data_IF_755691103927
#
_entry.id   IF_755691103927
#
_cell.length_a   1.000
_cell.length_b   1.000
_cell.length_c   1.000
_cell.angle_alpha   90.00
_cell.angle_beta   90.00
_cell.angle_gamma   90.00
#
_symmetry.space_group_name_H-M   'P 1'
#
loop_
_entity.id
_entity.type
_entity.pdbx_description
1 polymer ?
#
# COMPACT_ATOMS: atom_id res chain seq x y z
N UNK A 1 6.87 -3.05 14.93
CA UNK A 1 6.01 -1.67 14.11
C UNK A 1 4.47 -2.00 13.59
N UNK A 2 3.71 -1.35 13.96
CA UNK A 2 2.46 -1.10 13.92
C UNK A 2 1.99 -0.13 12.63
N UNK A 3 0.94 -0.68 11.64
CA UNK A 3 1.40 0.30 10.24
C UNK A 3 0.17 1.68 10.47
N UNK A 4 -0.14 1.96 11.94
CA UNK A 4 -0.51 3.20 12.49
C UNK A 4 1.00 4.20 12.26
N UNK A 5 2.14 3.60 12.53
CA UNK A 5 2.88 4.29 13.06
C UNK A 5 4.05 4.78 11.75
N UNK A 6 3.18 4.41 10.56
CA UNK A 6 3.92 4.65 8.89
C UNK A 6 2.62 4.92 7.91
N UNK A 7 1.51 4.92 8.12
CA UNK A 7 0.40 4.93 7.71
C UNK A 7 -0.80 6.00 8.30
N UNK A 8 -1.11 7.36 7.70
CA UNK A 8 -1.70 8.36 8.43
C UNK A 8 -2.93 8.70 7.28
N UNK A 9 -4.55 8.79 7.84
CA UNK A 9 -5.93 9.35 7.35
C UNK A 9 -5.38 10.46 6.22
N UNK A 10 -4.19 11.33 6.08
CA UNK A 10 -4.00 11.65 4.98
C UNK A 10 -3.35 11.03 3.47
N UNK A 11 -2.79 9.70 3.84
CA UNK A 11 -2.35 8.66 2.82
C UNK A 11 -3.33 7.70 2.24
N UNK A 12 -4.45 8.14 2.90
CA UNK A 12 -5.74 6.69 2.54
C UNK A 12 -7.08 7.93 1.47
N UNK A 13 -6.89 6.72 0.39
CA UNK A 13 -7.96 7.31 -0.39
C UNK A 13 -8.96 6.28 -1.14
N UNK A 14 -10.04 6.77 -0.68
CA UNK A 14 -11.30 6.18 -1.89
C UNK A 14 -11.44 6.64 -2.99
N UNK A 15 -10.76 5.42 -4.38
CA UNK A 15 -11.50 6.11 -5.76
C UNK A 15 -11.92 5.25 -6.11
N UNK A 16 -13.01 5.74 -7.96
CA UNK A 16 -13.16 4.78 -8.98
C UNK A 16 -12.70 5.32 -10.25
N UNK A 17 -12.15 4.52 -11.22
CA UNK A 17 -12.65 5.18 -12.20
C UNK A 17 -10.82 5.05 -12.83
N UNK A 18 -10.02 4.01 -11.90
CA UNK A 18 -8.62 4.13 -12.32
C UNK A 18 -8.35 3.11 -13.80
N UNK A 19 -7.53 3.49 -14.95
CA UNK A 19 -7.50 2.70 -16.00
C UNK A 19 -7.07 1.93 -15.88
N UNK A 20 -5.92 1.46 -14.72
CA UNK A 20 -5.28 0.28 -15.14
C UNK A 20 -3.81 0.05 -14.02
N UNK A 21 -3.44 -0.97 -14.41
CA UNK A 21 -2.01 -0.76 -12.88
C UNK A 21 -1.13 0.71 -13.27
N UNK A 22 -0.93 1.03 -14.09
CA UNK A 22 -0.03 2.38 -14.42
C UNK A 22 -0.59 3.82 -13.42
N UNK A 23 -1.67 3.58 -13.55
CA UNK A 23 -2.47 4.59 -12.80
C UNK A 23 -3.25 4.57 -11.38
N UNK A 24 -2.94 3.29 -11.20
CA UNK A 24 -3.07 2.91 -9.57
C UNK A 24 -1.45 3.39 -9.14
N UNK A 25 -0.17 2.80 -9.48
CA UNK A 25 0.75 2.99 -9.06
C UNK A 25 1.49 5.10 -9.39
N UNK A 26 0.82 5.61 -10.04
CA UNK A 26 0.67 7.05 -9.82
C UNK A 26 -0.35 7.73 -8.97
N UNK A 27 -1.32 6.97 -8.76
CA UNK A 27 -1.90 7.44 -7.74
C UNK A 27 -1.47 6.96 -6.17
N UNK A 28 -0.84 5.96 -6.05
CA UNK A 28 -0.26 5.48 -4.77
C UNK A 28 1.26 6.14 -4.50
N UNK A 29 2.18 6.52 -5.77
CA UNK A 29 3.22 7.64 -5.21
C UNK A 29 3.04 8.44 -5.27
N UNK A 30 1.55 9.21 -5.33
CA UNK A 30 1.63 11.02 -5.21
C UNK A 30 1.35 10.58 -3.59
N UNK A 31 0.42 9.78 -3.14
CA UNK A 31 0.48 9.37 -1.31
C UNK A 31 1.47 9.37 -0.59
N UNK A 32 1.95 8.11 -1.10
CA UNK A 32 3.92 7.94 -0.84
C UNK A 32 4.46 9.30 -0.65
N UNK A 33 4.38 10.26 -1.27
CA UNK A 33 5.37 11.12 -1.26
C UNK A 33 5.03 12.48 -0.78
N UNK A 34 3.72 12.42 0.10
CA UNK A 34 3.20 13.16 1.06
C UNK A 34 3.86 12.74 2.31
N UNK A 35 4.23 11.31 2.57
CA UNK A 35 4.76 11.37 3.92
C UNK A 35 6.61 11.39 4.06
N UNK A 36 6.86 11.79 3.08
CA UNK A 36 8.27 11.92 2.27
C UNK A 36 8.46 13.89 2.20
N UNK A 37 9.82 14.29 2.89
CA UNK A 37 10.02 15.64 3.48
C UNK A 37 10.39 16.06 2.10
N UNK A 38 11.20 15.45 0.85
CA UNK A 38 11.33 16.19 -0.13
C UNK A 38 11.60 14.98 -1.49
N UNK A 39 10.42 13.85 -1.43
CA UNK A 39 11.08 12.95 -2.35
C UNK A 39 9.72 13.51 -3.40
N UNK A 40 10.19 13.44 -4.99
CA UNK A 40 8.93 13.72 -5.81
C UNK A 40 8.22 12.77 -6.16
N UNK A 41 6.58 12.91 -6.40
CA UNK A 41 6.05 11.74 -6.68
C UNK A 41 6.74 10.96 -7.80
N UNK A 42 7.86 11.35 -8.96
CA UNK A 42 7.89 10.55 -10.12
C UNK A 42 9.23 9.81 -9.62
N UNK A 43 9.53 9.71 -8.55
CA UNK A 43 10.49 9.10 -8.36
C UNK A 43 9.97 7.90 -7.64
N UNK A 44 9.22 8.60 -5.99
CA UNK A 44 8.86 7.25 -5.59
C UNK A 44 7.85 6.25 -7.00
N UNK A 45 7.17 6.82 -7.55
CA UNK A 45 6.43 6.41 -8.62
C UNK A 45 7.70 5.25 -9.77
N UNK A 46 8.86 5.54 -10.05
CA UNK A 46 9.83 4.80 -10.86
C UNK A 46 10.24 3.88 -9.57
N UNK A 47 10.50 3.92 -8.38
CA UNK A 47 11.26 2.76 -7.49
C UNK A 47 9.96 1.62 -7.48
N UNK A 48 8.42 2.41 -7.32
CA UNK A 48 7.76 1.11 -7.66
C UNK A 48 7.57 0.38 -8.89
N UNK A 49 7.63 1.44 -9.85
CA UNK A 49 7.66 0.42 -11.46
C UNK A 49 8.68 -0.47 -11.63
N UNK A 50 9.83 -0.60 -11.31
CA UNK A 50 10.84 -1.01 -11.07
C UNK A 50 10.93 -2.35 -10.38
N UNK A 51 10.16 -2.66 -9.28
CA UNK A 51 9.94 -3.74 -8.15
C UNK A 51 8.82 -4.26 -8.81
N UNK A 52 7.80 -3.80 -9.86
CA UNK A 52 6.55 -4.10 -10.05
C UNK A 52 7.01 -5.28 -11.68
N UNK A 53 7.88 -4.61 -12.62
CA UNK A 53 8.55 -5.16 -13.57
C UNK A 53 9.31 -6.31 -13.24
N UNK A 54 9.50 -6.87 -11.68
CA UNK A 54 10.01 -7.76 -11.35
C UNK A 54 9.63 -9.31 -11.21
N UNK A 55 7.95 -8.56 -10.57
CA UNK A 55 6.77 -9.87 -10.77
C UNK A 55 6.04 -8.84 -9.99
N UNK A 56 4.61 -9.15 -10.04
CA UNK A 56 3.40 -8.66 -9.81
C UNK A 56 3.58 -8.86 -8.13
N UNK A 57 3.25 -7.34 -7.49
CA UNK A 57 2.86 -7.33 -5.99
C UNK A 57 1.27 -7.59 -5.80
N UNK A 58 -0.01 -7.91 -6.78
CA UNK A 58 -0.67 -8.32 -6.78
C UNK A 58 -0.73 -9.80 -5.86
N UNK A 59 -1.39 -9.94 -4.51
CA UNK A 59 -0.93 -10.78 -4.24
C UNK A 59 -2.61 -12.01 -4.05
N UNK A 60 -3.32 -11.82 -4.65
CA UNK A 60 -4.60 -12.29 -4.85
C UNK A 60 -5.43 -11.39 -3.79
N UNK A 61 -6.79 -11.98 -3.77
CA UNK A 61 -8.05 -11.70 -2.83
C UNK A 61 -8.26 -10.12 -2.97
N UNK A 62 -7.89 -9.66 -4.17
CA UNK A 62 -8.42 -8.12 -4.30
C UNK A 62 -7.16 -7.43 -4.00
N UNK A 63 -5.99 -7.70 -3.23
CA UNK A 63 -4.87 -6.67 -2.60
C UNK A 63 -3.44 -6.75 -3.50
N UNK A 64 -3.18 -5.94 -3.40
CA UNK A 64 -1.70 -5.71 -3.74
C UNK A 64 -0.89 -5.00 -2.84
N UNK A 65 0.22 -5.04 -3.05
CA UNK A 65 1.17 -4.01 -1.72
C UNK A 65 2.64 -4.02 -3.41
N UNK A 66 2.51 -2.79 -3.80
CA UNK A 66 3.34 -2.63 -4.44
C UNK A 66 4.29 -1.79 -3.23
N UNK A 67 5.51 -2.18 -3.62
CA UNK A 67 7.02 -1.23 -2.28
C UNK A 67 8.64 -1.21 -3.65
N UNK A 68 8.82 -0.86 -2.19
CA UNK A 68 10.04 -0.51 -2.96
C UNK A 68 11.04 0.12 -1.95
N UNK A 69 12.47 0.61 -2.03
CA UNK A 69 13.41 1.60 -1.00
C UNK A 69 13.87 2.54 -1.69
N UNK A 70 13.88 3.77 -1.24
CA UNK A 70 14.75 5.29 -1.39
C UNK A 70 15.76 5.30 -0.41
N UNK A 71 16.88 5.81 -0.82
CA UNK A 71 18.07 5.99 -0.31
C UNK A 71 17.24 7.17 0.36
N UNK A 72 16.80 8.04 0.82
CA UNK A 72 17.11 9.34 1.07
C UNK A 72 16.32 9.71 2.52
N UNK A 73 15.60 8.09 2.59
CA UNK A 73 14.34 7.40 3.81
C UNK A 73 14.55 7.30 4.92
N UNK A 74 14.89 7.87 6.32
CA UNK A 74 14.76 7.40 7.67
C UNK A 74 14.29 6.62 8.10
N UNK A 75 12.78 6.31 7.61
CA UNK A 75 11.72 5.62 7.95
C UNK A 75 10.76 5.05 7.05
N UNK A 76 10.06 3.90 7.36
CA UNK A 76 9.10 3.47 6.33
C UNK A 76 7.92 3.96 6.22
N UNK A 77 7.62 4.13 5.20
CA UNK A 77 5.93 5.05 4.87
C UNK A 77 5.36 4.39 3.88
N UNK A 78 3.63 4.16 4.57
CA UNK A 78 2.74 3.91 3.95
C UNK A 78 1.81 4.64 3.10
N UNK A 79 0.77 4.25 2.39
CA UNK A 79 -0.34 4.85 1.66
C UNK A 79 -0.93 3.62 0.97
N UNK A 80 -2.48 4.25 1.49
CA UNK A 80 -3.36 3.20 1.55
C UNK A 80 -4.39 3.51 0.36
N UNK A 81 -4.97 2.85 -0.88
CA UNK A 81 -5.66 3.12 -1.82
C UNK A 81 -6.58 1.99 -1.80
N UNK A 82 -8.07 2.21 -1.87
CA UNK A 82 -9.15 1.56 -1.83
C UNK A 82 -9.93 1.82 -3.71
N UNK A 83 -10.22 1.17 -4.35
CA UNK A 83 -10.57 1.06 -5.70
C UNK A 83 -11.74 0.21 -5.56
N UNK A 84 -12.93 0.60 -5.25
CA UNK A 84 -14.06 -0.71 -4.80
C UNK A 84 -14.68 -1.38 -6.64
N UNK A 85 -14.06 -0.77 -7.89
CA UNK A 85 -14.02 -1.02 -9.16
C UNK A 85 -13.27 -1.82 -9.72
N UNK A 86 -12.11 -2.16 -8.49
CA UNK A 86 -11.06 -2.91 -9.13
C UNK A 86 -9.82 -2.04 -10.33
N UNK A 87 -8.81 -2.79 -10.09
CA UNK A 87 -7.71 -2.38 -10.49
C UNK A 87 -7.24 -3.58 -11.26
N UNK A 88 -6.64 -3.85 -12.79
CA UNK A 88 -6.15 -5.14 -13.12
C UNK A 88 -4.80 -4.80 -12.86
N UNK A 89 -4.05 -5.88 -12.07
CA UNK A 89 -2.27 -5.72 -11.34
C UNK A 89 -1.62 -7.13 -11.37
N UNK A 90 -2.44 -7.98 -12.32
CA UNK A 90 -1.89 -9.19 -13.04
C UNK A 90 -1.57 -10.07 -11.57
N UNK A 91 -2.31 -10.39 -10.73
CA UNK A 91 -2.49 -11.40 -9.48
C UNK A 91 -2.22 -12.30 -10.01
N UNK A 92 -1.77 -13.33 -8.72
CA UNK A 92 -1.59 -14.40 -8.67
C UNK A 92 -3.10 -15.67 -9.49
N UNK A 93 -3.77 -14.86 -8.86
CA UNK A 93 -5.45 -15.58 -9.14
C UNK A 93 -6.14 -14.93 -10.50
N UNK A 94 -5.57 -13.93 -11.27
CA UNK A 94 -6.20 -12.92 -12.15
C UNK A 94 -7.00 -11.96 -11.23
N UNK A 95 -7.47 -11.78 -10.23
CA UNK A 95 -8.12 -10.98 -9.62
C UNK A 95 -8.12 -9.75 -9.56
N UNK A 96 -8.79 -8.21 -9.72
CA UNK A 96 -8.71 -7.36 -10.03
C UNK A 96 -8.24 -6.58 -8.17
N UNK A 97 -7.69 -6.08 -7.99
CA UNK A 97 -6.83 -5.18 -6.92
C UNK A 97 -7.94 -4.43 -6.42
N UNK A 98 -8.63 -4.15 -5.07
CA UNK A 98 -9.32 -3.25 -4.57
C UNK A 98 -8.47 -2.62 -3.48
N UNK A 99 -8.01 -3.37 -2.99
CA UNK A 99 -7.12 -2.87 -1.95
C UNK A 99 -5.59 -2.76 -2.05
N UNK A 100 -4.50 -1.45 -2.40
CA UNK A 100 -3.39 -1.48 -3.00
C UNK A 100 -2.76 -0.67 -1.68
N UNK A 101 -2.02 -1.50 -1.04
CA UNK A 101 -1.33 -0.45 0.26
C UNK A 101 0.34 -0.40 -0.26
N UNK A 102 0.68 0.72 -0.24
CA UNK A 102 2.17 0.62 -0.38
C UNK A 102 3.26 1.33 0.49
N UNK A 103 4.36 0.83 0.47
CA UNK A 103 5.29 0.60 1.94
C UNK A 103 6.45 1.22 1.26
N UNK A 104 7.18 2.41 1.21
CA UNK A 104 8.22 2.52 0.55
C UNK A 104 9.53 2.90 1.98
N UNK A 105 10.45 1.94 2.13
CA UNK A 105 11.22 1.79 3.35
C UNK A 105 12.66 2.31 3.12
N UNK A 106 13.63 2.62 4.11
CA UNK A 106 15.10 2.93 3.49
C UNK A 106 15.83 2.14 3.12
N UNK A 107 16.76 2.50 1.79
CA UNK A 107 17.35 1.48 0.99
C UNK A 107 18.98 1.05 2.12
N UNK A 108 18.81 1.95 2.64
CA UNK A 108 20.62 1.25 3.93
C UNK A 108 19.93 0.86 5.04
N UNK A 109 21.24 0.07 5.81
CA UNK A 109 20.65 -0.71 6.98
C UNK A 109 20.05 -1.88 6.34
N UNK A 110 20.84 -3.34 7.25
CA UNK A 110 20.04 -4.23 7.56
C UNK A 110 19.14 -4.41 8.31
N UNK A 111 19.04 -3.38 9.39
CA UNK A 111 17.90 -2.99 10.52
C UNK A 111 16.48 -2.69 9.73
N UNK A 112 16.69 -1.81 8.98
CA UNK A 112 15.71 -0.94 8.12
C UNK A 112 15.38 -2.20 7.01
N UNK A 113 16.07 -3.09 6.40
CA UNK A 113 15.42 -4.07 5.42
C UNK A 113 14.39 -5.01 6.34
N UNK A 114 14.99 -5.47 7.43
CA UNK A 114 13.99 -6.54 8.25
C UNK A 114 13.12 -5.86 8.21
N UNK A 115 13.17 -4.73 9.10
CA UNK A 115 11.64 -3.92 9.36
C UNK A 115 10.86 -3.56 8.02
N UNK A 116 11.22 -3.78 6.98
CA UNK A 116 10.44 -3.59 5.85
C UNK A 116 9.61 -4.94 5.68
N UNK A 117 10.53 -6.04 5.57
CA UNK A 117 10.05 -7.62 5.35
C UNK A 117 8.79 -7.63 6.64
N UNK A 118 8.86 -7.07 7.72
CA UNK A 118 8.27 -7.30 8.78
C UNK A 118 6.98 -6.55 8.38
N UNK A 119 6.86 -5.38 7.90
CA UNK A 119 5.96 -4.66 7.34
C UNK A 119 5.16 -5.31 6.63
N UNK A 120 5.36 -5.95 5.43
CA UNK A 120 4.89 -6.33 4.27
C UNK A 120 4.39 -7.55 4.94
N UNK A 121 5.07 -8.23 5.52
CA UNK A 121 4.13 -9.71 6.42
C UNK A 121 3.05 -9.11 7.33
N UNK A 122 2.91 -8.04 7.98
CA UNK A 122 2.49 -7.47 8.67
C UNK A 122 0.81 -7.14 7.89
N UNK A 123 1.19 -6.55 6.56
CA UNK A 123 0.36 -6.08 6.14
C UNK A 123 -0.61 -7.43 5.40
N UNK A 124 0.21 -7.95 5.10
CA UNK A 124 -0.46 -9.27 4.78
C UNK A 124 -1.46 -9.81 5.52
N UNK A 125 -0.72 -10.18 6.60
CA UNK A 125 -1.58 -10.68 7.56
C UNK A 125 -2.65 -9.58 8.36
N UNK A 126 -2.97 -8.48 8.64
CA UNK A 126 -4.29 -8.01 8.69
C UNK A 126 -4.87 -7.79 7.49
N UNK A 127 -4.84 -7.59 6.28
CA UNK A 127 -5.49 -7.57 5.16
C UNK A 127 -5.98 -9.39 4.45
N UNK A 128 -5.80 -10.40 5.28
CA UNK A 128 -5.98 -11.54 4.78
C UNK A 128 -7.08 -12.25 5.11
N UNK A 129 -8.00 -11.39 6.54
CA UNK A 129 -9.19 -11.31 6.82
C UNK A 129 -10.66 -10.77 5.82
N UNK A 130 -10.99 -11.56 5.00
CA UNK A 130 -12.20 -11.31 3.93
C UNK A 130 -13.25 -10.21 4.41
N UNK A 131 -13.32 -10.55 5.94
CA UNK A 131 -14.67 -9.45 6.18
C UNK A 131 -14.00 -8.18 6.39
N UNK A 132 -13.00 -7.78 6.70
CA UNK A 132 -12.42 -6.84 6.56
C UNK A 132 -12.01 -6.53 5.23
N UNK A 133 -11.77 -6.88 4.54
CA UNK A 133 -11.61 -6.01 2.75
C UNK A 133 -13.15 -6.01 2.09
N UNK A 134 -13.64 -6.96 2.33
CA UNK A 134 -15.56 -6.64 2.17
C UNK A 134 -15.85 -5.00 3.26
N UNK A 135 -15.92 -5.02 4.32
CA UNK A 135 -16.06 -3.65 4.95
C UNK A 135 -15.25 -2.03 4.69
N UNK A 136 -14.16 -3.07 4.04
CA UNK A 136 -13.29 -1.28 3.29
C UNK A 136 -13.43 -1.06 2.21
N UNK A 137 -13.50 -2.23 1.37
CA UNK A 137 -14.22 -1.74 -0.29
C UNK A 137 -15.63 -1.39 -0.36
N UNK A 138 -16.23 -1.39 0.89
CA UNK A 138 -17.44 -1.26 0.27
C UNK A 138 -17.88 -0.05 1.61
N UNK A 139 -17.21 1.03 1.98
CA UNK A 139 -16.79 2.19 3.03
C UNK A 139 -17.01 3.61 2.36
N UNK A 140 -17.48 4.52 3.21
CA UNK A 140 -18.25 5.68 2.48
C UNK A 140 -16.85 6.36 2.19
N UNK A 141 -16.16 6.28 3.14
CA UNK A 141 -14.96 7.71 2.82
C UNK A 141 -13.54 6.93 3.62
N UNK A 142 -12.80 7.76 2.72
CA UNK A 142 -11.12 7.82 3.04
C UNK A 142 -11.17 7.46 4.84
N UNK A 143 -11.86 8.00 5.49
CA UNK A 143 -11.47 7.69 7.18
C UNK A 143 -12.27 7.03 7.64
N UNK A 144 -13.07 6.48 6.82
CA UNK A 144 -13.93 5.13 7.31
C UNK A 144 -13.24 3.81 6.87
N UNK A 145 -12.30 4.17 5.69
CA UNK A 145 -11.55 2.87 5.53
C UNK A 145 -10.08 2.91 6.42
N UNK A 146 -9.73 4.05 6.94
CA UNK A 146 -8.63 4.21 7.97
C UNK A 146 -9.03 3.93 9.40
N UNK A 147 -10.03 4.10 9.83
CA UNK A 147 -10.50 3.43 10.61
C UNK A 147 -10.67 1.78 11.08
N UNK A 148 -11.16 1.67 10.06
CA UNK A 148 -11.35 -0.11 10.02
C UNK A 148 -9.73 -0.83 9.67
N UNK A 149 -8.84 -0.50 9.10
CA UNK A 149 -7.42 -0.93 8.73
C UNK A 149 -7.02 -0.36 10.16
N UNK A 150 -6.51 0.73 10.90
CA UNK A 150 -6.08 1.15 12.43
C UNK A 150 -6.82 0.01 13.50
N UNK A 151 -7.86 -0.10 13.39
CA UNK A 151 -8.67 -1.27 14.51
C UNK A 151 -8.06 -2.70 14.50
N UNK A 152 -8.16 -3.49 12.98
CA UNK A 152 -7.28 -4.36 12.68
C UNK A 152 -6.07 -4.43 12.94
N UNK A 153 -5.35 -3.18 12.63
CA UNK A 153 -3.96 -3.38 12.83
C UNK A 153 -4.19 -3.53 14.49
N UNK A 154 -4.40 -2.96 15.05
CA UNK A 154 -4.78 -3.07 16.50
C UNK A 154 -4.73 -4.66 17.10
N UNK A 155 -5.37 -5.48 16.17
CA UNK A 155 -6.05 -6.56 16.96
C UNK A 155 -4.85 -7.66 16.60
N UNK A 156 -3.56 -7.57 15.74
CA UNK A 156 -2.51 -8.10 15.32
C UNK A 156 -1.48 -7.67 16.07
N UNK A 157 -0.71 -8.95 16.76
CA UNK A 157 0.61 -9.07 18.18
C UNK A 157 1.58 -8.16 17.11
#
# INVERSE_FOLDING_TARGET
MRLVEILTEDRVVLTRGLGGKPQALDAIAVLLARGMTSAEPRVVRAVLEEREELQSTGIGDGVAIPHGFLGELTTQVAALLVAPDGVPFEAIDDRPAKIILGVIGPKRGMHAQVEHLRILARVSKVLREPQLREKMTNADSAKAVYALIRDADARVP
#
